data_IF_509338787566
#
_entry.id   IF_509338787566
#
_cell.length_a   1.000
_cell.length_b   1.000
_cell.length_c   1.000
_cell.angle_alpha   90.00
_cell.angle_beta   90.00
_cell.angle_gamma   90.00
#
_symmetry.space_group_name_H-M   'P 1'
#
loop_
_entity.id
_entity.type
_entity.pdbx_description
1 polymer ?
#
# COMPACT_ATOMS: atom_id res chain seq x y z
N UNK A 1 27.41 -68.83 -7.29
CA UNK A 1 28.81 -69.03 -8.11
C UNK A 1 29.73 -68.14 -7.94
N UNK A 2 30.12 -68.11 -6.55
CA UNK A 2 31.49 -68.75 -5.46
C UNK A 2 32.53 -68.04 -6.27
N UNK A 3 33.07 -67.14 -4.66
CA UNK A 3 34.30 -67.30 -3.95
C UNK A 3 35.88 -67.12 -5.02
N UNK A 4 36.63 -66.44 -4.55
CA UNK A 4 37.44 -66.16 -2.50
C UNK A 4 38.81 -65.38 -3.48
N UNK A 5 38.86 -65.08 -2.46
CA UNK A 5 39.86 -64.84 -1.85
C UNK A 5 41.43 -64.41 -2.91
N UNK A 6 42.35 -63.22 -2.29
CA UNK A 6 43.57 -63.19 -1.51
C UNK A 6 44.07 -62.26 -1.31
N UNK A 7 44.51 -61.53 -0.59
CA UNK A 7 45.06 -61.20 0.52
C UNK A 7 46.38 -60.78 0.17
N UNK A 8 47.27 -59.78 1.05
CA UNK A 8 48.03 -59.05 1.75
C UNK A 8 49.25 -58.01 0.64
N UNK A 9 49.35 -57.09 1.66
CA UNK A 9 50.44 -57.00 2.10
C UNK A 9 51.33 -55.22 0.92
N UNK A 10 50.72 -54.32 1.13
CA UNK A 10 52.32 -53.13 1.63
C UNK A 10 52.02 -52.12 2.34
N UNK A 11 52.55 -52.30 3.49
CA UNK A 11 52.41 -50.88 4.54
C UNK A 11 53.28 -49.86 3.72
N UNK A 12 52.70 -48.36 3.78
CA UNK A 12 53.79 -47.09 3.47
C UNK A 12 53.65 -46.27 3.40
N UNK A 13 53.62 -45.14 4.58
CA UNK A 13 53.76 -44.08 4.51
C UNK A 13 52.70 -42.96 4.74
N UNK A 14 52.56 -42.60 5.84
CA UNK A 14 51.79 -41.22 6.11
C UNK A 14 51.84 -39.67 5.36
N UNK A 15 51.10 -39.13 5.01
CA UNK A 15 51.06 -37.96 4.69
C UNK A 15 49.85 -36.97 5.13
N UNK A 16 49.93 -36.40 6.04
CA UNK A 16 48.92 -35.43 6.81
C UNK A 16 48.84 -34.53 5.66
N UNK A 17 47.61 -34.53 5.20
CA UNK A 17 47.39 -34.10 4.18
C UNK A 17 46.45 -32.44 5.37
N UNK A 18 46.79 -31.69 5.25
CA UNK A 18 46.58 -30.20 5.86
C UNK A 18 45.08 -29.72 5.60
N UNK A 19 44.23 -29.80 6.26
CA UNK A 19 42.88 -29.17 5.88
C UNK A 19 43.50 -28.06 5.40
N UNK A 20 42.46 -27.23 4.18
CA UNK A 20 42.40 -25.43 3.90
C UNK A 20 41.65 -25.10 5.31
N UNK A 21 42.43 -23.88 5.67
CA UNK A 21 41.61 -23.27 6.72
C UNK A 21 40.69 -22.80 5.94
N UNK A 22 39.28 -23.11 7.13
CA UNK A 22 37.86 -22.68 6.68
C UNK A 22 37.94 -21.17 6.50
N UNK A 23 37.56 -20.80 5.08
CA UNK A 23 37.41 -19.26 4.97
C UNK A 23 35.76 -18.64 5.82
N UNK A 24 36.32 -17.79 6.69
CA UNK A 24 35.37 -17.36 7.38
C UNK A 24 34.89 -16.07 6.36
N UNK A 25 33.31 -16.60 6.21
CA UNK A 25 32.52 -15.13 5.97
C UNK A 25 33.05 -14.27 7.21
N UNK A 26 33.30 -13.57 6.74
CA UNK A 26 33.47 -12.04 7.16
C UNK A 26 32.37 -11.09 6.33
N UNK A 27 31.04 -11.40 7.36
CA UNK A 27 29.99 -10.89 7.36
C UNK A 27 30.29 -8.89 8.04
N UNK A 28 30.62 -8.45 6.25
CA UNK A 28 31.38 -7.37 6.98
C UNK A 28 30.15 -6.31 7.66
N UNK A 29 30.54 -6.02 9.16
CA UNK A 29 29.44 -5.21 10.13
C UNK A 29 29.20 -3.63 9.83
N UNK A 30 29.78 -3.78 8.73
CA UNK A 30 29.67 -1.86 7.76
C UNK A 30 28.57 -1.44 6.77
N UNK A 31 28.13 -2.65 6.79
CA UNK A 31 26.84 -2.03 5.90
C UNK A 31 25.99 -0.66 6.64
N UNK A 32 25.33 0.10 5.68
CA UNK A 32 25.17 1.47 6.12
C UNK A 32 24.00 0.92 6.99
N UNK A 33 23.94 2.03 8.54
CA UNK A 33 23.32 1.66 9.48
C UNK A 33 21.77 1.61 8.75
N UNK A 34 20.74 1.23 9.26
CA UNK A 34 19.30 1.18 8.60
C UNK A 34 19.44 3.27 8.64
N UNK A 35 18.88 3.26 7.86
CA UNK A 35 18.97 5.28 7.90
C UNK A 35 17.71 5.28 8.91
N UNK A 36 18.30 5.68 9.69
CA UNK A 36 17.24 6.12 11.17
C UNK A 36 16.43 6.88 11.04
N UNK A 37 16.51 8.04 9.91
CA UNK A 37 16.38 9.13 9.32
C UNK A 37 15.13 8.33 8.11
N UNK A 38 14.60 7.65 7.46
CA UNK A 38 13.54 7.26 6.41
C UNK A 38 12.48 7.44 6.97
N UNK A 39 11.36 8.07 6.31
CA UNK A 39 10.03 8.28 6.42
C UNK A 39 9.57 7.15 6.37
N UNK A 40 8.32 6.93 7.74
CA UNK A 40 7.80 6.03 7.72
C UNK A 40 6.97 5.55 6.66
N UNK A 41 6.29 6.33 6.07
CA UNK A 41 5.59 6.26 4.49
C UNK A 41 5.99 7.24 3.89
N UNK A 42 5.97 6.63 2.25
CA UNK A 42 6.57 7.29 0.81
C UNK A 42 5.54 7.63 0.40
N UNK A 43 4.30 7.09 0.81
CA UNK A 43 2.75 7.38 -0.11
C UNK A 43 1.86 7.20 1.10
N UNK A 44 0.56 8.02 0.40
CA UNK A 44 -0.41 7.83 1.24
C UNK A 44 -1.40 7.48 -0.18
N UNK A 45 -2.14 6.43 -0.21
CA UNK A 45 -3.41 5.65 -1.07
C UNK A 45 -4.87 6.55 -0.34
N UNK A 46 -5.78 6.58 -1.43
CA UNK A 46 -7.02 7.53 -0.64
C UNK A 46 -8.00 6.48 -1.53
N UNK A 47 -9.21 6.02 -0.71
CA UNK A 47 -10.11 5.80 -1.65
C UNK A 47 -10.79 7.14 -2.03
N UNK A 48 -11.75 7.12 -3.04
CA UNK A 48 -12.25 8.00 -3.62
C UNK A 48 -13.44 8.49 -3.35
N UNK A 49 -14.54 7.56 -3.19
CA UNK A 49 -15.95 7.60 -2.96
C UNK A 49 -16.08 7.43 -1.62
N UNK A 50 -16.69 8.33 -0.37
CA UNK A 50 -16.88 8.11 0.95
C UNK A 50 -15.48 8.80 1.25
N UNK A 51 -14.11 8.79 0.82
CA UNK A 51 -12.98 9.33 1.42
C UNK A 51 -12.43 10.86 1.22
N UNK A 52 -12.30 11.07 -0.53
CA UNK A 52 -11.87 11.97 -1.08
C UNK A 52 -13.37 12.83 -1.53
N UNK A 53 -14.15 12.28 -1.75
CA UNK A 53 -15.45 12.97 -2.11
C UNK A 53 -16.70 12.72 -1.73
N UNK A 54 -17.94 13.11 -1.57
CA UNK A 54 -19.00 12.74 -1.25
C UNK A 54 -19.16 11.04 -1.64
N UNK A 55 -19.65 10.61 -1.23
CA UNK A 55 -19.72 9.12 -2.14
C UNK A 55 -21.78 9.80 -2.86
N UNK A 56 -21.79 9.31 -4.05
CA UNK A 56 -22.67 9.53 -5.09
C UNK A 56 -22.77 8.50 -6.05
N UNK A 57 -23.94 7.14 -5.45
CA UNK A 57 -23.63 5.87 -6.27
C UNK A 57 -23.70 6.12 -7.81
N UNK A 58 -23.05 4.98 -8.39
CA UNK A 58 -22.47 5.17 -9.52
C UNK A 58 -22.43 6.38 -10.54
N UNK A 59 -21.37 7.44 -9.82
CA UNK A 59 -21.53 8.67 -10.13
C UNK A 59 -20.48 9.13 -11.69
N UNK A 60 -21.34 9.20 -12.77
CA UNK A 60 -21.19 9.27 -14.15
C UNK A 60 -20.84 10.84 -14.39
N UNK A 61 -21.07 11.51 -13.57
CA UNK A 61 -21.43 13.05 -13.60
C UNK A 61 -20.60 14.31 -12.86
N UNK A 62 -19.28 14.80 -13.60
CA UNK A 62 -18.30 15.35 -13.06
C UNK A 62 -19.24 16.60 -12.27
N UNK A 63 -20.27 17.36 -12.27
CA UNK A 63 -20.77 18.34 -11.93
C UNK A 63 -21.49 18.15 -10.61
N UNK A 64 -21.79 16.49 -10.09
CA UNK A 64 -21.82 16.08 -8.83
C UNK A 64 -20.85 15.59 -8.25
N UNK A 65 -19.55 15.89 -8.83
CA UNK A 65 -18.41 15.54 -7.47
C UNK A 65 -18.62 16.82 -6.14
N UNK A 66 -18.39 16.09 -5.05
CA UNK A 66 -18.41 17.00 -4.22
C UNK A 66 -17.18 16.80 -3.25
N UNK A 67 -16.14 17.41 -3.03
CA UNK A 67 -14.88 16.90 -1.77
C UNK A 67 -15.65 17.01 -0.60
N UNK A 68 -15.03 16.39 0.28
CA UNK A 68 -15.27 16.13 1.69
C UNK A 68 -14.73 16.79 2.13
N UNK A 69 -15.66 17.73 3.40
CA UNK A 69 -15.11 18.97 4.38
C UNK A 69 -13.09 18.69 4.68
N UNK A 70 -12.72 19.63 4.26
CA UNK A 70 -10.97 19.66 4.81
C UNK A 70 -10.24 19.31 3.66
N UNK A 71 -10.66 18.47 2.71
CA UNK A 71 -9.90 17.26 1.89
C UNK A 71 -8.76 18.11 1.25
N UNK A 72 -9.29 19.11 0.61
CA UNK A 72 -8.11 19.39 0.15
C UNK A 72 -6.74 20.45 0.58
N UNK A 73 -7.15 20.89 1.51
CA UNK A 73 -6.01 21.46 2.16
C UNK A 73 -5.35 20.37 3.15
N UNK A 74 -6.17 19.63 3.55
CA UNK A 74 -5.32 18.13 4.19
C UNK A 74 -4.22 17.42 2.92
N UNK A 75 -4.68 17.50 1.67
CA UNK A 75 -3.82 16.94 1.04
C UNK A 75 -3.15 17.77 0.52
N UNK A 76 -2.84 19.19 0.36
CA UNK A 76 -1.47 20.00 0.60
C UNK A 76 -0.91 19.96 1.20
N UNK A 77 -1.27 19.57 2.93
CA UNK A 77 -0.27 19.37 3.58
C UNK A 77 0.23 17.73 3.26
N UNK A 78 0.01 17.01 2.95
CA UNK A 78 0.72 15.67 2.98
C UNK A 78 1.45 15.70 1.81
N UNK A 79 1.33 16.33 0.48
CA UNK A 79 2.52 16.98 -0.37
C UNK A 79 3.12 17.49 0.19
N UNK A 80 2.72 19.12 0.93
CA UNK A 80 4.36 19.32 1.37
C UNK A 80 5.24 19.05 2.27
N UNK A 81 4.81 17.74 3.04
CA UNK A 81 5.77 17.05 3.98
C UNK A 81 6.10 16.09 2.78
N UNK A 82 6.24 15.87 1.24
CA UNK A 82 7.02 14.98 0.76
C UNK A 82 6.34 13.95 0.23
N UNK A 83 4.91 13.41 0.94
CA UNK A 83 4.44 12.24 0.04
C UNK A 83 3.93 12.01 -0.99
N UNK A 84 3.69 11.00 -1.44
CA UNK A 84 3.42 11.05 -3.11
C UNK A 84 1.62 10.24 -2.91
N UNK A 85 0.96 10.71 -3.12
CA UNK A 85 -0.29 10.72 -3.78
C UNK A 85 -1.34 9.57 -4.12
N UNK A 86 -1.39 8.46 -4.14
CA UNK A 86 -1.92 7.80 -4.81
C UNK A 86 -4.00 7.14 -4.76
N UNK A 87 -4.57 7.46 -5.69
CA UNK A 87 -6.06 6.80 -5.39
C UNK A 87 -6.74 5.67 -5.87
N UNK A 88 -6.99 4.55 -5.19
CA UNK A 88 -7.07 3.66 -5.37
C UNK A 88 -8.72 3.14 -5.03
N UNK A 89 -9.60 2.70 -6.09
CA UNK A 89 -11.34 3.19 -6.36
C UNK A 89 -11.44 1.63 -6.74
N UNK A 90 -12.71 1.29 -6.11
CA UNK A 90 -13.72 0.08 -7.03
C UNK A 90 -14.86 0.99 -7.79
N UNK A 91 -14.47 0.59 -8.68
CA UNK A 91 -15.69 1.33 -9.60
C UNK A 91 -16.40 0.48 -10.63
N UNK A 92 -17.55 -0.34 -10.10
CA UNK A 92 -17.76 -1.78 -10.72
C UNK A 92 -19.57 -1.00 -11.55
N UNK A 93 -19.58 0.37 -11.51
CA UNK A 93 -20.65 1.38 -11.96
C UNK A 93 -20.08 1.06 -13.46
N UNK A 94 -18.87 0.57 -14.04
CA UNK A 94 -18.13 0.46 -15.68
C UNK A 94 -18.81 -0.60 -15.60
N UNK A 95 -18.54 -1.72 -14.93
CA UNK A 95 -19.01 -3.16 -15.20
C UNK A 95 -20.60 -3.34 -15.39
N UNK A 96 -21.08 -2.71 -14.77
CA UNK A 96 -22.89 -2.97 -14.91
C UNK A 96 -23.42 -1.99 -15.93
N UNK A 97 -22.64 -0.96 -16.03
CA UNK A 97 -22.98 -0.04 -17.59
C UNK A 97 -23.69 1.21 -17.50
N UNK A 98 -23.20 1.41 -15.65
CA UNK A 98 -24.46 2.75 -15.28
C UNK A 98 -23.48 3.83 -15.82
N UNK A 99 -22.60 4.17 -16.20
CA UNK A 99 -21.64 5.24 -16.98
C UNK A 99 -20.08 4.23 -17.92
N UNK A 100 -20.25 5.52 -18.52
CA UNK A 100 -18.86 4.67 -19.68
C UNK A 100 -18.15 5.08 -19.29
N UNK A 101 -17.04 4.92 -19.65
CA UNK A 101 -14.85 5.30 -19.48
C UNK A 101 -15.42 6.53 -19.84
N UNK A 102 -15.45 7.33 -20.25
CA UNK A 102 -15.30 8.62 -20.67
C UNK A 102 -15.94 9.50 -19.63
N UNK A 103 -17.37 8.99 -18.71
CA UNK A 103 -17.78 9.67 -17.95
C UNK A 103 -16.91 9.27 -16.16
N UNK A 104 -16.25 8.06 -16.32
CA UNK A 104 -15.45 7.83 -15.32
C UNK A 104 -14.36 9.38 -15.81
N UNK A 105 -13.60 8.99 -16.15
CA UNK A 105 -12.54 9.99 -16.14
C UNK A 105 -12.55 11.40 -16.00
N UNK A 106 -13.79 11.99 -16.68
CA UNK A 106 -14.29 13.11 -16.32
C UNK A 106 -14.45 13.41 -14.92
N UNK A 107 -15.01 12.47 -14.69
CA UNK A 107 -15.63 12.52 -12.68
C UNK A 107 -13.70 12.44 -11.90
N UNK A 108 -13.06 11.74 -12.69
CA UNK A 108 -11.22 12.05 -12.14
C UNK A 108 -10.93 12.77 -12.19
N UNK A 109 -11.23 13.58 -13.31
CA UNK A 109 -10.51 14.78 -14.18
C UNK A 109 -10.94 15.97 -12.81
N UNK A 110 -12.53 15.82 -12.69
CA UNK A 110 -13.05 16.87 -11.45
C UNK A 110 -12.36 16.78 -10.40
N UNK A 111 -12.17 15.87 -9.98
CA UNK A 111 -11.51 15.41 -8.50
C UNK A 111 -9.95 16.45 -8.29
N UNK A 112 -9.30 16.18 -9.19
CA UNK A 112 -8.09 16.64 -9.35
C UNK A 112 -8.01 18.05 -9.44
N UNK A 113 -9.09 18.42 -10.43
CA UNK A 113 -9.13 19.64 -10.45
C UNK A 113 -9.80 20.60 -9.42
N UNK A 114 -10.16 19.91 -8.23
CA UNK A 114 -10.98 20.26 -6.94
C UNK A 114 -9.95 20.21 -5.60
N UNK A 115 -9.51 18.98 -6.34
CA UNK A 115 -8.20 18.12 -5.01
C UNK A 115 -6.90 18.93 -5.30
N UNK A 116 -6.48 18.97 -6.58
CA UNK A 116 -5.35 18.84 -6.76
C UNK A 116 -4.48 17.41 -7.22
N UNK A 117 -3.21 17.34 -8.31
CA UNK A 117 -2.71 16.46 -8.76
C UNK A 117 -2.66 15.00 -7.81
N UNK A 118 -3.59 13.62 -8.51
CA UNK A 118 -2.48 12.33 -7.81
C UNK A 118 -1.49 12.10 -8.54
N UNK A 119 -0.54 11.46 -7.95
CA UNK A 119 0.75 11.05 -8.37
C UNK A 119 -0.22 9.46 -9.39
N UNK A 120 -0.68 8.71 -9.40
CA UNK A 120 -1.83 7.67 -9.65
C UNK A 120 -2.74 7.34 -9.54
N UNK A 121 -3.38 6.68 -10.61
CA UNK A 121 -5.15 6.54 -10.25
C UNK A 121 -4.99 4.80 -10.73
N UNK A 122 -5.06 3.91 -9.74
CA UNK A 122 -5.49 2.46 -9.57
C UNK A 122 -7.11 2.43 -9.24
N UNK A 123 -7.93 1.90 -10.77
CA UNK A 123 -9.25 1.74 -10.36
C UNK A 123 -9.63 0.05 -10.91
N UNK A 124 -10.52 -0.15 -10.13
CA UNK A 124 -10.77 -1.14 -10.36
C UNK A 124 -11.84 -1.16 -11.48
N UNK A 125 -12.19 -1.86 -12.66
CA UNK A 125 -13.77 -0.97 -13.33
C UNK A 125 -14.71 -2.74 -13.05
N UNK A 126 -14.70 -3.74 -12.49
CA UNK A 126 -15.09 -4.41 -12.23
C UNK A 126 -15.86 -5.07 -11.16
N UNK A 127 -17.76 -5.65 -11.54
CA UNK A 127 -18.41 -5.93 -10.15
C UNK A 127 -17.63 -7.32 -9.09
N UNK A 128 -18.89 -7.94 -8.53
CA UNK A 128 -18.34 -8.90 -7.37
C UNK A 128 -18.37 -10.08 -8.39
N UNK A 129 -19.25 -10.63 -9.42
CA UNK A 129 -19.08 -11.66 -10.06
C UNK A 129 -18.00 -12.20 -10.97
N UNK A 130 -16.90 -11.00 -11.14
CA UNK A 130 -15.65 -10.95 -12.27
C UNK A 130 -14.94 -11.87 -11.11
N UNK A 131 -14.84 -12.00 -9.86
CA UNK A 131 -13.94 -12.82 -8.98
C UNK A 131 -12.14 -11.39 -9.11
N UNK A 132 -12.23 -11.32 -9.76
CA UNK A 132 -11.41 -10.62 -9.87
C UNK A 132 -10.06 -10.24 -8.56
N UNK A 133 -8.90 -9.98 -8.59
CA UNK A 133 -7.99 -9.65 -7.38
C UNK A 133 -7.57 -8.32 -7.27
N UNK A 134 -8.17 -7.35 -8.22
CA UNK A 134 -7.87 -5.70 -8.44
C UNK A 134 -9.44 -5.61 -7.20
N UNK A 135 -10.48 -5.86 -7.18
CA UNK A 135 -11.61 -5.33 -6.66
C UNK A 135 -11.00 -5.02 -4.73
N UNK A 136 -11.16 -4.21 -4.29
CA UNK A 136 -10.99 -3.75 -2.72
C UNK A 136 -11.81 -5.14 -2.29
N UNK A 137 -12.09 -6.26 -1.23
CA UNK A 137 -10.65 -6.45 -0.33
C UNK A 137 -9.19 -7.18 -1.20
N UNK A 138 -9.25 -7.38 -2.79
CA UNK A 138 -8.25 -7.40 -3.17
C UNK A 138 -7.24 -6.98 -2.86
N UNK A 139 -6.34 -7.35 -2.85
CA UNK A 139 -4.56 -6.59 -2.51
C UNK A 139 -4.08 -5.72 -4.18
N UNK A 140 -4.53 -6.08 -5.29
CA UNK A 140 -3.66 -5.50 -6.10
C UNK A 140 -4.07 -4.24 -7.12
N UNK A 141 -4.74 -3.51 -6.45
CA UNK A 141 -4.87 -2.33 -6.36
C UNK A 141 -3.75 -1.37 -5.72
N UNK A 142 -3.77 -1.99 -4.20
CA UNK A 142 -2.63 -1.25 -3.34
C UNK A 142 -1.50 -1.14 -4.22
N UNK A 143 -0.74 -2.57 -4.39
CA UNK A 143 0.47 -3.14 -4.67
C UNK A 143 0.70 -2.34 -6.27
N UNK A 144 -0.14 -2.43 -6.85
CA UNK A 144 0.15 -1.57 -8.22
C UNK A 144 0.69 0.24 -8.24
N UNK A 145 -0.47 0.61 -6.77
CA UNK A 145 -0.09 1.68 -6.47
C UNK A 145 1.32 1.80 -6.46
N UNK A 146 1.57 1.21 -4.90
CA UNK A 146 2.77 1.30 -4.54
C UNK A 146 4.41 0.90 -5.98
N UNK A 147 4.00 0.00 -6.48
CA UNK A 147 4.67 -0.20 -7.80
C UNK A 147 4.81 1.39 -8.74
N UNK A 148 3.74 1.67 -9.21
CA UNK A 148 3.71 3.06 -9.95
C UNK A 148 4.67 4.37 -9.18
N UNK A 149 4.05 4.02 -7.79
CA UNK A 149 5.00 5.41 -6.57
C UNK A 149 6.21 5.03 -6.74
N UNK A 150 7.17 3.77 -6.95
CA UNK A 150 8.43 3.66 -6.88
C UNK A 150 8.47 3.28 -5.39
N UNK A 151 7.75 2.56 -4.63
CA UNK A 151 7.61 2.34 -3.48
C UNK A 151 7.58 0.79 -2.80
N UNK A 152 7.04 0.21 -2.01
CA UNK A 152 6.35 -0.94 -1.61
C UNK A 152 5.16 -0.77 -0.71
N UNK A 153 4.65 -1.54 -0.46
CA UNK A 153 3.16 -1.26 0.17
C UNK A 153 3.66 -1.37 1.96
N UNK A 154 4.59 -1.71 2.40
CA UNK A 154 4.69 -1.50 3.69
C UNK A 154 4.91 -0.23 3.65
N UNK A 155 5.65 0.55 3.42
CA UNK A 155 5.70 1.93 3.22
C UNK A 155 4.60 2.88 2.65
N UNK A 156 3.15 2.34 2.23
CA UNK A 156 2.11 3.25 2.31
C UNK A 156 1.00 2.96 3.11
N UNK A 157 0.30 3.66 3.43
CA UNK A 157 -1.36 4.24 4.19
C UNK A 157 -1.77 4.15 3.23
N UNK A 158 -3.15 3.68 3.65
CA UNK A 158 -4.44 3.49 2.59
C UNK A 158 -5.03 4.10 3.61
N UNK A 159 -6.07 5.04 3.32
CA UNK A 159 -7.10 5.56 3.76
C UNK A 159 -8.43 5.62 3.65
N UNK A 160 -9.63 4.92 3.94
CA UNK A 160 -10.56 4.46 3.18
C UNK A 160 -11.87 4.60 4.17
N UNK A 161 -12.98 4.46 3.50
CA UNK A 161 -14.27 4.79 4.76
C UNK A 161 -14.51 3.21 4.54
N UNK A 162 -14.48 2.08 4.05
CA UNK A 162 -15.19 0.82 4.76
C UNK A 162 -14.54 -0.14 4.97
N UNK A 163 -14.37 -1.34 5.43
CA UNK A 163 -14.15 -2.05 5.49
C UNK A 163 -13.32 -3.14 4.56
N UNK A 164 -13.79 -2.76 3.36
CA UNK A 164 -12.84 -3.40 2.08
C UNK A 164 -11.44 -3.10 2.10
N UNK A 165 -11.56 -1.90 2.20
CA UNK A 165 -10.14 -0.52 2.44
C UNK A 165 -9.06 -1.41 3.07
N UNK A 166 -9.67 -0.98 4.55
CA UNK A 166 -8.86 -1.77 5.53
C UNK A 166 -8.43 -3.16 5.20
N UNK A 167 -9.11 -4.09 4.76
CA UNK A 167 -8.89 -5.50 4.41
C UNK A 167 -7.87 -5.48 2.83
N UNK A 168 -7.93 -4.34 2.22
CA UNK A 168 -7.15 -4.75 0.92
C UNK A 168 -5.63 -3.56 1.45
N UNK A 169 -5.87 -3.13 2.37
CA UNK A 169 -4.66 -2.51 2.98
C UNK A 169 -3.69 -3.93 3.68
N UNK A 170 -4.67 -4.42 4.23
CA UNK A 170 -3.75 -5.58 4.94
C UNK A 170 -3.29 -6.64 3.96
N UNK A 171 -3.94 -7.26 2.96
CA UNK A 171 -3.49 -7.95 2.75
C UNK A 171 -2.83 -7.97 1.25
N UNK A 172 -2.37 -6.68 1.10
CA UNK A 172 -1.37 -5.84 0.85
C UNK A 172 -0.20 -6.04 1.39
N UNK A 173 -0.14 -5.36 2.95
CA UNK A 173 1.06 -5.12 3.52
C UNK A 173 1.22 -4.09 3.86
N UNK A 174 0.43 -3.19 3.68
CA UNK A 174 0.51 -1.32 3.70
C UNK A 174 -0.54 -1.58 5.13
N UNK A 175 -0.43 -0.61 5.47
CA UNK A 175 -1.07 0.27 6.60
C UNK A 175 -2.51 0.51 6.19
N UNK A 176 -3.39 1.10 7.14
CA UNK A 176 -4.75 0.99 6.51
C UNK A 176 -5.08 2.21 7.72
N UNK A 177 -5.68 3.34 7.64
CA UNK A 177 -6.78 3.91 7.95
C UNK A 177 -8.24 4.48 7.81
N UNK A 178 -9.56 4.08 8.68
CA UNK A 178 -10.59 3.79 8.65
C UNK A 178 -11.10 5.39 8.46
N UNK A 179 -11.97 5.91 7.74
CA UNK A 179 -12.52 7.31 8.23
C UNK A 179 -13.88 7.10 7.93
N UNK A 180 -14.53 6.44 9.14
CA UNK A 180 -15.85 6.11 8.79
C UNK A 180 -16.72 7.33 8.21
N UNK A 181 -18.19 6.69 7.34
CA UNK A 181 -19.07 7.19 6.76
C UNK A 181 -20.35 7.00 7.77
N UNK A 182 -21.52 7.42 7.37
CA UNK A 182 -22.67 7.33 8.00
C UNK A 182 -23.16 5.50 7.42
N UNK A 183 -22.33 5.44 6.06
CA UNK A 183 -23.02 4.10 5.74
C UNK A 183 -21.50 2.77 6.28
N UNK A 184 -20.90 3.30 6.76
CA UNK A 184 -19.87 2.11 7.24
C UNK A 184 -20.19 1.55 8.50
N UNK A 185 -20.13 0.22 8.73
CA UNK A 185 -20.78 -1.09 9.37
C UNK A 185 -20.26 -0.93 10.28
N UNK A 186 -20.96 -1.05 11.66
CA UNK A 186 -20.71 -1.06 13.34
C UNK A 186 -19.64 -2.07 13.16
N UNK A 187 -19.13 -2.99 12.61
CA UNK A 187 -18.16 -4.08 12.94
C UNK A 187 -17.14 -3.67 12.15
N UNK A 188 -17.21 -2.81 10.95
CA UNK A 188 -16.42 -2.60 10.50
C UNK A 188 -15.56 -1.19 11.05
N UNK A 189 -16.35 -0.69 12.06
CA UNK A 189 -15.69 0.60 12.38
C UNK A 189 -14.81 -0.32 13.68
N UNK A 190 -15.13 -1.30 14.22
CA UNK A 190 -14.57 -1.90 15.58
C UNK A 190 -13.30 -2.93 14.86
N UNK A 191 -13.79 -3.69 13.49
CA UNK A 191 -12.38 -4.09 13.19
C UNK A 191 -11.03 -3.63 12.66
N UNK A 192 -11.63 -1.91 12.82
CA UNK A 192 -10.12 -0.83 11.68
C UNK A 192 -9.53 -0.88 12.65
N UNK A 193 -7.87 -1.13 11.88
CA UNK A 193 -6.54 -1.13 12.85
C UNK A 193 -5.96 0.38 13.13
N UNK A 194 -6.60 1.07 12.48
CA UNK A 194 -6.42 2.34 13.18
C UNK A 194 -7.87 3.04 12.85
N UNK A 195 -8.15 4.71 13.43
CA UNK A 195 -9.20 5.47 12.90
C UNK A 195 -9.49 6.51 13.18
N UNK A 196 -9.84 7.34 12.21
CA UNK A 196 -9.72 8.95 12.42
C UNK A 196 -11.31 9.16 12.17
N UNK A 197 -11.68 10.42 12.66
CA UNK A 197 -13.12 11.12 12.73
C UNK A 197 -13.57 11.80 11.42
N UNK A 198 -12.34 11.71 10.75
CA UNK A 198 -11.83 12.79 9.00
C UNK A 198 -11.14 12.64 8.28
N UNK A 199 -10.80 13.00 7.16
CA UNK A 199 -9.39 13.04 6.36
C UNK A 199 -8.76 13.91 7.00
N UNK A 200 -9.23 15.04 7.24
CA UNK A 200 -7.85 16.14 8.19
C UNK A 200 -7.49 15.30 9.27
N UNK A 201 -8.39 14.71 10.03
CA UNK A 201 -7.66 14.43 11.18
C UNK A 201 -6.73 12.59 10.61
N UNK A 202 -7.11 12.03 9.75
CA UNK A 202 -5.97 11.13 9.23
C UNK A 202 -5.10 11.45 8.83
N UNK A 203 -4.57 12.63 8.48
CA UNK A 203 -3.99 13.20 7.93
C UNK A 203 -3.20 13.82 8.84
N UNK A 204 -3.29 14.82 10.10
CA UNK A 204 -2.60 14.69 10.91
C UNK A 204 -1.80 13.55 11.66
N UNK A 205 -2.72 12.77 12.06
CA UNK A 205 -2.01 11.68 12.54
C UNK A 205 -1.06 10.52 11.82
N UNK A 206 -1.20 10.93 10.48
CA UNK A 206 0.19 10.22 9.32
C UNK A 206 1.34 11.04 9.32
N UNK A 207 1.18 12.27 9.87
CA UNK A 207 2.13 13.60 9.36
C UNK A 207 2.73 13.64 11.14
N UNK A 208 1.96 13.58 12.29
CA UNK A 208 2.59 13.32 13.34
C UNK A 208 3.35 12.06 13.55
N UNK A 209 2.93 11.05 13.32
CA UNK A 209 3.71 9.78 12.89
C UNK A 209 5.14 9.83 12.26
N UNK A 210 4.78 10.37 11.10
CA UNK A 210 6.35 10.94 9.82
C UNK A 210 6.91 11.80 10.67
N UNK A 211 6.57 12.58 11.90
CA UNK A 211 7.40 13.47 12.99
C UNK A 211 8.09 12.91 13.60
N UNK A 212 7.12 11.59 14.32
CA UNK A 212 7.94 11.21 15.64
C UNK A 212 9.36 10.77 15.15
N UNK A 213 9.38 10.08 14.21
CA UNK A 213 10.33 9.34 14.21
C UNK A 213 11.43 10.23 13.31
N UNK A 214 11.31 11.47 12.86
CA UNK A 214 12.33 12.16 12.32
C UNK A 214 11.80 13.98 13.22
N UNK A 215 12.47 14.22 14.41
CA UNK A 215 12.92 15.46 15.05
C UNK A 215 13.54 15.72 14.37
N UNK A 216 13.08 17.12 13.87
CA UNK A 216 13.46 18.37 13.51
C UNK A 216 14.96 18.84 13.89
N UNK A 217 16.28 18.18 13.43
CA UNK A 217 17.41 18.92 13.84
C UNK A 217 17.02 20.34 14.27
N UNK A 218 17.33 20.75 15.33
CA UNK A 218 17.10 21.90 15.96
C UNK A 218 18.51 22.76 15.97
#
# INVERSE_FOLDING_TARGET
VSQDQVDRDRRGRGGAAADPPAARCGVDPTGPAPDTFAPLFDAVLLDRDGTLVHDVPYNGDPDRVRPVDGARPALDRLRAAGLRLGVVTNQSGLARGHFTRDQLDRVNARVEELLGPFDTWQICPHDEAAGCRCRKPGPDLVRAAAEALGTVPARCVLVGDIGADMAAASAAGAAGILVPTPTTRAGEIAAAPARADDLPAAVEAILTRQRLLHPAAR
#
